data_IF_557825322984
#
_entry.id   IF_557825322984
#
_cell.length_a   1.000
_cell.length_b   1.000
_cell.length_c   1.000
_cell.angle_alpha   90.00
_cell.angle_beta   90.00
_cell.angle_gamma   90.00
#
_symmetry.space_group_name_H-M   'P 1'
#
loop_
_entity.id
_entity.type
_entity.pdbx_description
1 polymer ?
#
# COMPACT_ATOMS: atom_id res chain seq x y z
N UNK A 1 68.07 -19.67 -19.36
CA UNK A 1 66.36 -18.52 -18.66
C UNK A 1 65.90 -19.88 -18.88
N UNK A 2 65.45 -20.32 -17.12
CA UNK A 2 64.60 -21.00 -16.90
C UNK A 2 63.34 -20.74 -16.44
N UNK A 3 62.11 -21.15 -16.45
CA UNK A 3 60.76 -20.38 -16.65
C UNK A 3 60.31 -20.28 -14.69
N UNK A 4 59.58 -19.82 -14.95
CA UNK A 4 59.05 -19.42 -13.20
C UNK A 4 58.09 -20.38 -13.25
N UNK A 5 57.65 -21.18 -12.18
CA UNK A 5 56.42 -21.51 -12.51
C UNK A 5 55.62 -20.92 -11.14
N UNK A 6 54.23 -20.28 -11.29
CA UNK A 6 53.46 -19.56 -10.78
C UNK A 6 52.08 -20.58 -10.49
N UNK A 7 52.37 -20.93 -9.05
CA UNK A 7 51.11 -21.95 -8.14
C UNK A 7 49.99 -21.21 -7.84
N UNK A 8 49.11 -20.53 -8.38
CA UNK A 8 47.70 -19.64 -7.63
C UNK A 8 47.55 -20.74 -7.52
N UNK A 9 47.21 -20.81 -5.64
CA UNK A 9 46.38 -21.22 -4.87
C UNK A 9 44.80 -20.76 -4.91
N UNK A 10 44.02 -20.85 -6.03
CA UNK A 10 42.78 -20.50 -5.77
C UNK A 10 41.88 -20.97 -4.89
N UNK A 11 42.06 -20.26 -3.78
CA UNK A 11 40.96 -20.48 -2.30
C UNK A 11 39.68 -19.59 -2.79
N UNK A 12 38.35 -20.33 -3.17
CA UNK A 12 37.23 -20.44 -3.83
C UNK A 12 36.37 -20.13 -1.90
N UNK A 13 36.55 -18.91 -1.44
CA UNK A 13 35.99 -18.61 -0.08
C UNK A 13 34.22 -18.44 -0.94
N UNK A 14 33.37 -19.49 -0.62
CA UNK A 14 31.83 -19.68 -0.62
C UNK A 14 31.98 -18.47 0.35
N UNK A 15 30.95 -17.16 0.19
CA UNK A 15 30.11 -17.09 1.54
C UNK A 15 29.09 -17.43 1.63
N UNK A 16 28.45 -18.20 3.08
CA UNK A 16 27.72 -18.74 3.26
C UNK A 16 26.62 -17.42 3.65
N UNK A 17 25.85 -17.14 2.46
CA UNK A 17 24.65 -16.09 2.84
C UNK A 17 23.56 -16.95 3.48
N UNK A 18 23.59 -16.87 4.71
CA UNK A 18 22.54 -17.92 5.31
C UNK A 18 21.89 -16.55 6.64
N UNK A 19 20.98 -16.01 6.12
CA UNK A 19 20.03 -15.89 7.25
C UNK A 19 18.81 -14.62 7.25
N UNK A 20 18.15 -14.83 6.55
CA UNK A 20 16.37 -13.88 6.56
C UNK A 20 16.15 -12.57 6.39
N UNK A 21 15.81 -12.93 4.67
CA UNK A 21 15.16 -11.97 3.90
C UNK A 21 13.82 -11.51 5.21
N UNK A 22 14.29 -10.58 5.63
CA UNK A 22 12.54 -10.07 6.46
C UNK A 22 10.95 -10.20 5.39
N UNK A 23 10.22 -11.11 5.95
CA UNK A 23 9.35 -11.22 5.21
C UNK A 23 8.72 -9.83 5.39
N UNK A 24 8.32 -9.70 3.66
CA UNK A 24 7.99 -8.05 3.70
C UNK A 24 7.09 -8.13 3.83
N UNK A 25 6.52 -6.56 4.75
CA UNK A 25 5.37 -6.38 5.52
C UNK A 25 3.99 -7.08 4.65
N UNK A 26 2.99 -7.73 4.78
CA UNK A 26 2.11 -8.16 4.24
C UNK A 26 1.24 -7.46 3.76
N UNK A 27 0.63 -6.68 2.60
CA UNK A 27 -0.20 -5.96 2.19
C UNK A 27 -1.70 -7.33 2.18
N UNK A 28 -2.72 -6.54 2.88
CA UNK A 28 -4.02 -7.50 2.78
C UNK A 28 -5.20 -6.66 1.95
N UNK A 29 -5.84 -7.13 0.83
CA UNK A 29 -6.71 -6.72 0.57
C UNK A 29 -8.06 -5.74 1.46
N UNK A 30 -8.59 -4.90 1.61
CA UNK A 30 -9.26 -4.05 2.18
C UNK A 30 -10.81 -4.00 1.06
N UNK A 31 -10.66 -3.19 0.32
CA UNK A 31 -12.20 -3.09 -0.36
C UNK A 31 -11.88 -2.80 -1.88
N UNK A 32 -12.80 -3.59 -2.81
CA UNK A 32 -12.22 -3.65 -4.05
C UNK A 32 -13.30 -2.54 -4.30
N UNK A 33 -13.47 -1.35 -5.08
CA UNK A 33 -14.03 0.13 -5.76
C UNK A 33 -14.56 -0.06 -6.92
N UNK A 34 -15.68 0.14 -7.43
CA UNK A 34 -16.55 0.05 -9.10
C UNK A 34 -15.66 1.12 -9.59
N UNK A 35 -15.42 0.78 -10.74
CA UNK A 35 -14.17 1.82 -11.83
C UNK A 35 -13.19 2.58 -11.58
N UNK A 36 -12.81 1.93 -9.98
CA UNK A 36 -11.66 2.32 -9.72
C UNK A 36 -10.34 1.57 -9.31
N UNK A 37 -10.25 0.87 -7.79
CA UNK A 37 -9.32 -0.15 -8.02
C UNK A 37 -9.42 -0.84 -6.76
N UNK A 38 -8.21 -1.50 -6.05
CA UNK A 38 -8.78 -1.88 -5.07
C UNK A 38 -7.65 -1.29 -3.93
N UNK A 39 -8.62 -0.99 -2.97
CA UNK A 39 -7.69 -0.70 -1.17
C UNK A 39 -6.81 -1.53 -0.87
N UNK A 40 -5.40 -1.94 -0.04
CA UNK A 40 -5.17 -2.69 0.70
C UNK A 40 -4.82 -1.81 1.84
N UNK A 41 -4.18 -2.81 3.18
CA UNK A 41 -3.85 -2.72 4.65
C UNK A 41 -2.97 -2.97 4.98
N UNK A 42 -1.32 -2.49 5.51
CA UNK A 42 -0.49 -3.43 5.97
C UNK A 42 0.00 -2.63 7.43
N UNK A 43 0.38 -3.55 8.22
CA UNK A 43 1.51 -3.37 9.35
C UNK A 43 2.76 -3.08 8.88
N UNK A 44 3.07 -1.65 9.72
CA UNK A 44 4.81 -1.70 10.07
C UNK A 44 5.28 -2.73 11.04
N UNK A 45 7.01 -2.72 10.90
CA UNK A 45 7.03 -3.16 12.26
C UNK A 45 7.52 -2.65 13.48
N UNK A 46 6.81 -1.52 13.51
CA UNK A 46 6.21 -0.53 15.19
C UNK A 46 5.23 -1.01 14.96
N UNK A 47 4.94 -1.08 16.85
CA UNK A 47 3.48 -1.25 17.13
C UNK A 47 2.60 -0.38 17.05
N UNK A 48 1.46 -0.63 16.41
CA UNK A 48 0.40 0.52 16.18
C UNK A 48 1.01 1.21 14.76
N UNK A 49 1.81 1.16 13.63
CA UNK A 49 1.96 1.69 12.57
C UNK A 49 1.64 1.02 11.32
N UNK A 50 0.39 1.58 10.80
CA UNK A 50 0.15 0.66 9.71
C UNK A 50 -0.21 2.13 8.50
N UNK A 51 -0.55 1.20 7.30
CA UNK A 51 -0.51 1.91 5.86
C UNK A 51 -1.26 1.34 5.07
N UNK A 52 -2.03 2.40 4.13
CA UNK A 52 -2.73 1.77 3.02
C UNK A 52 -2.06 1.78 1.77
N UNK A 53 -2.54 0.79 0.69
CA UNK A 53 -1.99 1.11 -0.57
C UNK A 53 -3.42 0.96 -1.25
N UNK A 54 -2.95 1.34 -3.01
CA UNK A 54 -3.83 1.58 -3.79
C UNK A 54 -3.28 0.56 -4.93
N UNK A 55 -4.32 -0.05 -5.73
CA UNK A 55 -3.89 -0.39 -7.37
C UNK A 55 -5.38 0.03 -7.99
N UNK A 56 -4.59 0.58 -8.84
CA UNK A 56 -5.83 0.68 -10.12
C UNK A 56 -5.93 -0.40 -10.79
N UNK A 57 -7.44 -0.73 -11.08
CA UNK A 57 -7.98 -1.68 -12.12
C UNK A 57 -7.45 -1.24 -13.60
N UNK A 58 -7.35 -2.82 -14.48
CA UNK A 58 -7.08 -2.17 -16.29
C UNK A 58 -8.07 -1.68 -16.56
N UNK A 59 -9.04 -1.45 -17.00
CA UNK A 59 -10.58 -1.11 -17.21
C UNK A 59 -10.67 0.41 -16.35
N UNK A 60 -9.81 1.22 -15.53
CA UNK A 60 -10.00 2.49 -14.65
C UNK A 60 -9.43 3.25 -15.50
N UNK A 61 -9.68 4.64 -15.42
CA UNK A 61 -9.10 6.20 -15.85
C UNK A 61 -8.01 6.12 -14.99
N UNK A 62 -6.97 6.92 -15.03
CA UNK A 62 -6.44 7.60 -14.40
C UNK A 62 -6.50 8.46 -13.10
N UNK A 63 -6.43 8.23 -12.01
CA UNK A 63 -6.90 8.49 -10.92
C UNK A 63 -5.62 8.99 -9.91
N UNK A 64 -6.13 10.42 -9.00
CA UNK A 64 -5.77 11.31 -8.13
C UNK A 64 -5.78 11.05 -6.94
N UNK A 65 -4.84 10.00 -5.87
CA UNK A 65 -4.95 9.54 -4.70
C UNK A 65 -4.63 10.17 -3.93
N UNK A 66 -5.49 10.84 -2.64
CA UNK A 66 -4.74 11.70 -1.41
C UNK A 66 -5.07 10.80 -0.44
N UNK A 67 -4.09 10.84 0.98
CA UNK A 67 -3.92 10.13 1.89
C UNK A 67 -3.75 10.81 2.92
N UNK A 68 -4.85 11.44 3.91
CA UNK A 68 -4.85 11.53 5.21
C UNK A 68 -4.44 10.98 6.66
N UNK A 69 -3.75 11.24 7.36
CA UNK A 69 -4.11 10.91 8.88
C UNK A 69 -4.24 11.42 9.94
N UNK A 70 -5.03 11.54 10.66
CA UNK A 70 -5.72 12.62 11.52
C UNK A 70 -5.59 13.70 11.04
N UNK A 71 -6.80 13.62 10.03
CA UNK A 71 -6.85 14.75 9.25
C UNK A 71 -5.47 15.49 8.40
N UNK A 72 -4.22 15.56 8.90
CA UNK A 72 -3.81 16.12 7.85
C UNK A 72 -3.09 15.54 6.77
N UNK A 73 -2.68 16.07 5.64
CA UNK A 73 -2.13 15.18 4.26
C UNK A 73 -0.76 14.79 4.48
N UNK A 74 -0.41 13.37 4.21
CA UNK A 74 0.66 12.76 3.67
C UNK A 74 1.24 12.73 2.86
N UNK A 75 0.46 12.19 1.77
CA UNK A 75 0.59 12.24 0.31
C UNK A 75 -0.39 12.29 -0.65
N UNK A 76 0.22 12.75 -1.86
CA UNK A 76 -0.60 12.68 -3.11
C UNK A 76 0.11 12.21 -4.30
N UNK A 77 -0.57 11.22 -4.74
CA UNK A 77 -0.28 10.57 -6.19
C UNK A 77 -1.55 10.58 -7.19
N UNK A 78 -0.78 10.81 -8.43
CA UNK A 78 -1.38 10.73 -9.85
C UNK A 78 -0.89 9.02 -10.02
N UNK A 79 -2.43 7.97 -9.99
CA UNK A 79 -1.64 6.76 -10.43
C UNK A 79 -2.66 6.17 -11.52
N UNK A 80 -2.13 5.91 -12.71
CA UNK A 80 -2.38 5.33 -13.71
C UNK A 80 -2.62 3.79 -13.80
N UNK A 81 -3.57 3.88 -14.18
CA UNK A 81 -4.07 2.20 -15.07
C UNK A 81 -3.09 0.94 -14.96
N UNK A 82 -3.82 -0.02 -14.21
CA UNK A 82 -2.44 -1.80 -13.55
C UNK A 82 -1.57 -0.87 -12.06
N UNK A 83 -1.23 0.42 -12.09
CA UNK A 83 -0.02 0.94 -10.68
C UNK A 83 -0.63 0.79 -9.68
N UNK A 84 0.33 -0.16 -8.78
CA UNK A 84 0.19 -0.06 -7.50
C UNK A 84 1.06 0.98 -6.95
N UNK A 85 0.62 1.43 -5.49
CA UNK A 85 0.93 2.62 -4.80
C UNK A 85 0.77 2.45 -3.19
N UNK A 86 1.89 2.80 -2.74
CA UNK A 86 1.68 2.09 -1.23
C UNK A 86 2.22 3.75 -0.56
N UNK A 87 1.25 4.15 0.35
CA UNK A 87 1.24 4.99 1.52
C UNK A 87 2.05 4.77 2.96
N UNK A 88 2.55 6.01 2.90
CA UNK A 88 3.45 6.42 4.50
C UNK A 88 2.67 4.90 5.50
N UNK A 89 3.49 4.47 6.04
CA UNK A 89 3.26 3.85 7.31
C UNK A 89 3.03 5.21 8.84
N UNK A 90 1.71 5.24 9.27
CA UNK A 90 1.73 5.94 10.58
C UNK A 90 1.38 5.54 11.50
N UNK A 91 1.04 6.04 12.92
CA UNK A 91 0.49 5.41 13.93
C UNK A 91 -1.08 6.36 14.28
N UNK A 92 -1.14 6.77 12.98
CA UNK A 92 -2.32 7.27 13.20
C UNK A 92 -3.62 6.57 12.89
N UNK A 93 -5.15 6.48 14.61
CA UNK A 93 -5.69 5.68 14.41
C UNK A 93 -6.77 5.73 13.48
N UNK A 94 -6.66 6.72 12.72
CA UNK A 94 -7.93 7.11 11.62
C UNK A 94 -6.79 7.29 10.07
N UNK A 95 -7.11 6.72 9.20
CA UNK A 95 -6.55 7.41 7.62
C UNK A 95 -7.69 6.99 6.74
N UNK A 96 -7.43 8.47 5.82
CA UNK A 96 -8.45 8.56 4.55
C UNK A 96 -7.80 8.50 3.33
N UNK A 97 -8.60 7.50 2.65
CA UNK A 97 -7.81 7.74 0.90
C UNK A 97 -9.02 8.60 0.40
N UNK A 98 -8.39 9.35 -0.22
CA UNK A 98 -9.60 10.23 -0.96
C UNK A 98 -9.20 10.04 -2.58
N UNK A 99 -10.33 9.07 -3.80
CA UNK A 99 -10.11 9.44 -5.04
C UNK A 99 -10.76 10.14 -5.86
N UNK A 100 -10.17 10.55 -7.35
CA UNK A 100 -10.41 11.97 -7.57
C UNK A 100 -10.02 11.53 -9.46
N UNK A 101 -10.83 10.59 -10.11
CA UNK A 101 -10.70 10.71 -11.41
C UNK A 101 -11.87 11.52 -12.45
N UNK A 102 -10.71 11.85 -13.50
CA UNK A 102 -11.71 12.56 -14.52
C UNK A 102 -12.16 11.51 -15.66
N UNK A 103 -13.47 11.57 -15.70
CA UNK A 103 -14.00 10.95 -17.32
C UNK A 103 -14.37 11.79 -18.37
N UNK A 104 -14.66 11.68 -19.75
CA UNK A 104 -15.55 12.04 -20.26
C UNK A 104 -16.77 12.56 -19.62
N UNK A 105 -17.81 11.72 -19.21
CA UNK A 105 -18.74 12.31 -18.46
C UNK A 105 -18.97 13.08 -17.25
N UNK A 106 -17.76 13.18 -16.40
CA UNK A 106 -17.25 14.24 -15.73
C UNK A 106 -16.46 13.53 -13.87
N UNK A 107 -16.24 14.19 -13.08
CA UNK A 107 -15.71 13.49 -12.17
C UNK A 107 -16.03 12.21 -11.12
N UNK A 108 -15.86 11.33 -11.31
CA UNK A 108 -15.85 10.29 -9.82
C UNK A 108 -15.34 10.91 -8.86
N UNK A 109 -15.74 10.62 -7.99
CA UNK A 109 -15.57 10.94 -7.02
C UNK A 109 -15.65 10.03 -5.00
N UNK A 110 -14.26 9.46 -4.62
CA UNK A 110 -14.91 8.11 -3.86
C UNK A 110 -13.77 8.89 -2.73
N UNK A 111 -14.48 8.33 -1.16
CA UNK A 111 -13.80 8.30 -0.24
C UNK A 111 -13.96 6.84 0.61
N UNK A 112 -12.41 6.47 1.37
CA UNK A 112 -12.26 5.29 2.06
C UNK A 112 -11.76 5.78 3.42
N UNK A 113 -12.37 5.59 4.19
CA UNK A 113 -12.32 5.88 5.95
C UNK A 113 -11.70 4.28 6.50
N UNK A 114 -10.65 4.45 7.30
CA UNK A 114 -10.24 3.13 7.52
C UNK A 114 -9.56 3.23 9.04
N UNK A 115 -10.16 2.70 10.18
CA UNK A 115 -10.13 2.86 11.71
C UNK A 115 -9.35 1.59 12.34
N UNK A 116 -7.52 1.81 12.50
CA UNK A 116 -6.92 0.91 12.90
C UNK A 116 -6.83 0.46 14.40
N UNK A 117 -7.59 1.23 15.20
CA UNK A 117 -7.68 0.92 16.97
C UNK A 117 -9.08 0.28 17.29
N UNK A 118 -9.32 -0.51 16.39
CA UNK A 118 -11.14 -1.48 16.82
C UNK A 118 -10.99 -2.55 17.23
N UNK A 119 -9.71 -3.30 17.39
CA UNK A 119 -9.68 -4.64 17.70
C UNK A 119 -9.24 -5.02 19.08
N UNK A 120 -10.06 -5.61 19.79
CA UNK A 120 -10.26 -6.07 21.42
C UNK A 120 -9.27 -6.52 21.75
N UNK A 121 -8.87 -6.10 22.95
CA UNK A 121 -7.27 -6.17 23.92
C UNK A 121 -7.15 -7.96 23.70
N UNK A 122 -6.33 -8.07 23.11
CA UNK A 122 -5.63 -9.69 23.17
C UNK A 122 -5.64 -9.96 21.56
N UNK A 123 -6.13 -9.36 20.43
CA UNK A 123 -5.74 -9.98 19.33
C UNK A 123 -4.58 -9.08 18.39
N UNK A 124 -3.78 -10.43 17.56
CA UNK A 124 -2.74 -9.50 17.30
C UNK A 124 -3.30 -8.43 16.13
N UNK A 125 -3.14 -6.88 16.07
CA UNK A 125 -3.65 -6.16 15.00
C UNK A 125 -3.10 -6.29 13.67
N UNK A 126 -2.60 -7.37 13.22
CA UNK A 126 -2.29 -7.22 11.44
C UNK A 126 -2.66 -8.86 10.77
N UNK A 127 -3.64 -9.23 11.21
CA UNK A 127 -3.90 -10.65 10.69
C UNK A 127 -4.57 -10.34 9.66
N UNK A 128 -4.51 -10.73 8.19
CA UNK A 128 -5.37 -10.45 6.80
C UNK A 128 -7.35 -10.70 7.21
N UNK A 129 -7.22 -11.67 8.09
CA UNK A 129 -8.32 -12.00 8.45
C UNK A 129 -9.71 -11.59 9.52
N UNK A 130 -8.52 -10.39 10.11
CA UNK A 130 -9.46 -9.62 11.26
C UNK A 130 -8.92 -7.88 10.48
N UNK A 131 -9.25 -7.46 8.97
CA UNK A 131 -9.38 -5.81 8.76
C UNK A 131 -9.65 -5.25 9.84
N UNK A 132 -8.94 -3.68 9.69
CA UNK A 132 -9.67 -2.71 10.31
C UNK A 132 -11.30 -2.49 9.74
N UNK A 133 -11.97 -1.67 10.93
CA UNK A 133 -13.14 -1.20 9.69
C UNK A 133 -12.67 -0.23 8.89
N UNK A 134 -13.86 -0.10 8.27
CA UNK A 134 -13.43 0.88 6.88
C UNK A 134 -15.35 1.45 6.84
N UNK A 135 -15.09 2.60 6.05
CA UNK A 135 -16.57 3.10 5.49
C UNK A 135 -15.81 3.23 4.32
N UNK A 136 -16.83 3.35 3.23
CA UNK A 136 -16.77 3.84 1.59
C UNK A 136 -17.88 4.74 1.36
N UNK A 137 -17.34 5.90 1.09
CA UNK A 137 -17.81 7.23 0.43
C UNK A 137 -18.07 7.35 -1.17
N UNK A 138 -19.12 6.92 -1.82
CA UNK A 138 -18.80 7.16 -3.43
C UNK A 138 -19.97 7.91 -3.81
N UNK A 139 -18.89 9.28 -3.87
CA UNK A 139 -19.77 10.98 -4.82
C UNK A 139 -20.39 10.66 -5.91
N UNK A 140 -21.43 10.08 -6.91
CA UNK A 140 -21.51 10.21 -8.17
C UNK A 140 -21.68 11.40 -8.53
N UNK A 141 -21.76 11.33 -9.82
CA UNK A 141 -21.16 12.73 -11.32
C UNK A 141 -22.35 13.62 -10.68
N UNK A 142 -22.24 15.24 -10.29
CA UNK A 142 -23.22 15.46 -10.66
C UNK A 142 -23.72 15.74 -11.99
N UNK A 143 -24.73 15.46 -11.90
CA UNK A 143 -25.65 15.55 -13.67
C UNK A 143 -25.37 17.20 -13.50
N UNK A 144 -24.29 17.76 -14.75
CA UNK A 144 -24.56 18.82 -15.55
C UNK A 144 -26.14 18.82 -15.93
N UNK A 145 -26.62 19.93 -15.60
CA UNK A 145 -28.17 20.44 -16.64
C UNK A 145 -27.44 21.52 -16.93
#
# INVERSE_FOLDING_TARGET
MRAIALVLLLATTVPAAGGGAAKAPRSSLLVALPALGSVTWRCGRMYGAYGLGYREFWSSATTSVSVRADGRLLARRTVNPHQLVSFPLTQAPVQQLTFVQSTEPGTLRAVVTVRFREHAPGYPPCEPYLPPRFSVSVYPRPNGR
#
